data_IF_670597977067
#
_entry.id   IF_670597977067
#
_cell.length_a   1.000
_cell.length_b   1.000
_cell.length_c   1.000
_cell.angle_alpha   90.00
_cell.angle_beta   90.00
_cell.angle_gamma   90.00
#
_symmetry.space_group_name_H-M   'P 1'
#
loop_
_entity.id
_entity.type
_entity.pdbx_description
1 polymer ?
#
# COMPACT_ATOMS: atom_id res chain seq x y z
N UNK A 1 -16.94 7.33 9.98
CA UNK A 1 -16.11 6.93 10.55
C UNK A 1 -14.79 7.02 9.21
N UNK A 2 -14.00 7.48 8.89
CA UNK A 2 -13.13 7.55 7.54
C UNK A 2 -12.10 6.60 8.07
N UNK A 3 -11.58 5.99 6.91
CA UNK A 3 -11.19 4.84 6.70
C UNK A 3 -9.47 5.27 5.83
N UNK A 4 -8.66 5.11 5.89
CA UNK A 4 -7.23 5.24 5.28
C UNK A 4 -6.17 3.43 5.12
N UNK A 5 -6.64 3.85 3.86
CA UNK A 5 -5.14 2.60 3.17
C UNK A 5 -4.05 3.50 2.81
N UNK A 6 -3.23 2.37 3.50
CA UNK A 6 -1.57 2.88 3.68
C UNK A 6 -0.70 1.42 3.05
N UNK A 7 -0.15 1.67 1.81
CA UNK A 7 0.98 0.66 1.06
C UNK A 7 2.14 1.28 1.83
N UNK A 8 2.91 -0.28 2.27
CA UNK A 8 4.12 -0.21 2.34
C UNK A 8 3.98 0.01 4.66
N UNK A 9 3.37 -0.62 4.77
CA UNK A 9 3.51 -0.67 6.38
C UNK A 9 3.49 -1.29 7.09
N UNK A 10 4.90 -2.40 6.29
CA UNK A 10 5.31 -3.45 7.72
C UNK A 10 6.77 -2.66 8.38
N UNK A 11 6.57 -1.52 7.74
CA UNK A 11 8.07 -0.68 8.75
C UNK A 11 8.24 0.75 8.46
N UNK A 12 8.87 1.21 8.87
CA UNK A 12 9.62 2.96 8.74
C UNK A 12 8.17 3.61 8.86
N UNK A 13 8.07 4.27 8.16
CA UNK A 13 7.15 5.20 8.15
C UNK A 13 5.85 4.62 7.86
N UNK A 14 5.42 3.74 7.07
CA UNK A 14 4.17 3.26 6.61
C UNK A 14 3.77 3.01 7.84
N UNK A 15 4.84 2.39 8.69
CA UNK A 15 4.42 1.31 10.14
C UNK A 15 3.69 2.84 11.08
N UNK A 16 4.51 3.45 11.31
CA UNK A 16 4.09 4.60 12.10
C UNK A 16 3.04 5.25 11.27
N UNK A 17 3.08 5.65 10.49
CA UNK A 17 1.59 6.34 9.69
C UNK A 17 0.49 5.65 10.23
N UNK A 18 0.52 4.19 10.16
CA UNK A 18 -0.44 3.26 10.84
C UNK A 18 -1.17 3.27 11.54
N UNK A 19 -0.07 3.39 12.82
CA UNK A 19 -0.19 3.75 14.18
C UNK A 19 -0.73 5.08 14.67
N UNK A 20 -0.40 5.62 13.45
CA UNK A 20 -0.83 7.51 14.30
C UNK A 20 -2.23 7.25 13.69
N UNK A 21 -2.49 7.12 12.35
CA UNK A 21 -4.22 7.23 12.19
C UNK A 21 -5.21 6.24 13.03
N UNK A 22 -4.58 4.82 13.44
CA UNK A 22 -5.09 4.38 14.21
C UNK A 22 -5.63 4.77 15.52
N UNK A 23 -4.48 5.82 16.09
CA UNK A 23 -4.42 6.48 17.74
C UNK A 23 -5.74 7.56 17.51
N UNK A 24 -5.60 8.47 16.37
CA UNK A 24 -6.58 9.10 16.05
C UNK A 24 -7.86 8.55 15.77
N UNK A 25 -8.29 7.78 15.71
CA UNK A 25 -9.75 7.05 15.94
C UNK A 25 -10.13 6.48 14.39
N UNK A 26 -9.09 6.46 13.44
CA UNK A 26 -9.55 6.17 12.37
C UNK A 26 -9.50 4.83 11.68
N UNK A 27 -10.35 4.20 11.06
CA UNK A 27 -10.26 2.94 10.16
C UNK A 27 -9.15 2.52 9.75
N UNK A 28 -8.28 1.94 9.91
CA UNK A 28 -6.66 1.40 9.42
C UNK A 28 -6.54 0.40 8.43
N UNK A 29 -6.27 0.47 7.09
CA UNK A 29 -6.31 -1.00 6.49
C UNK A 29 -4.67 -0.43 6.10
N UNK A 30 -3.81 -1.55 6.97
CA UNK A 30 -2.16 -1.93 6.33
C UNK A 30 -2.16 -2.64 5.56
N UNK A 31 -1.35 -2.09 4.57
CA UNK A 31 -0.43 -3.38 3.11
C UNK A 31 0.79 -3.53 3.43
N UNK A 32 0.78 -4.55 2.87
CA UNK A 32 2.26 -4.77 3.12
C UNK A 32 2.56 -6.19 1.69
N UNK A 33 3.51 -6.57 1.76
CA UNK A 33 3.34 -7.78 0.13
C UNK A 33 3.17 -8.93 1.08
N UNK A 34 4.07 -9.11 2.13
CA UNK A 34 3.41 -10.28 3.19
C UNK A 34 3.45 -10.00 4.47
N UNK A 35 1.77 -10.30 4.58
CA UNK A 35 1.11 -9.50 6.18
C UNK A 35 1.83 -10.54 7.24
N UNK A 36 2.30 -9.34 8.07
CA UNK A 36 2.75 -9.49 9.56
C UNK A 36 2.15 -8.91 10.76
N UNK A 37 1.28 -9.51 10.87
CA UNK A 37 0.34 -9.09 11.99
C UNK A 37 0.40 -8.77 13.17
N UNK A 38 1.63 -9.26 13.70
CA UNK A 38 2.61 -8.63 15.16
C UNK A 38 3.11 -7.50 14.58
N UNK A 39 3.46 -7.00 13.63
CA UNK A 39 3.75 -5.29 13.79
C UNK A 39 2.72 -4.23 14.19
N UNK A 40 1.69 -5.01 14.48
CA UNK A 40 0.38 -3.51 14.67
C UNK A 40 -0.64 -4.56 15.77
N UNK A 41 -0.76 -3.25 16.45
CA UNK A 41 -1.85 -3.89 17.67
C UNK A 41 -3.44 -4.93 16.90
N UNK A 42 -4.06 -5.69 17.72
CA UNK A 42 -4.78 -6.04 17.58
C UNK A 42 -6.33 -5.16 17.44
N UNK A 43 -7.21 -5.01 16.68
CA UNK A 43 -8.24 -3.98 16.95
C UNK A 43 -8.79 -4.30 15.71
N UNK A 44 -10.28 -3.94 16.21
CA UNK A 44 -11.31 -4.52 15.32
C UNK A 44 -11.49 -3.19 14.10
N UNK A 45 -10.70 -2.11 14.52
CA UNK A 45 -10.32 -0.70 13.03
C UNK A 45 -9.10 -1.04 12.56
N UNK A 46 -8.48 -2.35 13.02
CA UNK A 46 -6.98 -2.40 11.87
C UNK A 46 -6.94 -3.61 11.06
N UNK A 47 -6.92 -3.59 10.21
CA UNK A 47 -6.23 -4.69 9.27
C UNK A 47 -5.47 -4.95 8.49
N UNK A 48 -4.81 -5.92 8.43
CA UNK A 48 -3.84 -6.20 7.94
C UNK A 48 -3.89 -7.10 6.47
N UNK A 49 -3.63 -6.63 5.13
CA UNK A 49 -4.33 -6.43 3.78
C UNK A 49 -2.74 -7.06 3.51
N UNK A 50 -2.66 -8.88 2.42
CA UNK A 50 -1.68 -8.51 1.43
C UNK A 50 -1.70 -7.54 0.10
N UNK A 51 -0.98 -6.59 -0.48
CA UNK A 51 -0.61 -6.05 -1.19
C UNK A 51 0.71 -5.24 -1.49
N UNK A 52 1.26 -6.31 -2.95
CA UNK A 52 2.15 -5.94 -4.10
C UNK A 52 1.62 -4.84 -4.99
N UNK A 53 2.45 -3.64 -4.75
CA UNK A 53 1.59 -2.73 -5.46
C UNK A 53 2.47 -2.35 -7.42
N UNK A 54 3.12 -4.09 -7.44
CA UNK A 54 4.15 -3.89 -8.64
C UNK A 54 3.04 -5.14 -9.60
N UNK A 55 1.79 -5.86 -8.73
CA UNK A 55 0.73 -6.57 -9.37
C UNK A 55 -0.72 -6.08 -9.34
N UNK A 56 -0.72 -5.98 -10.71
CA UNK A 56 -2.49 -5.37 -10.32
C UNK A 56 -3.30 -6.45 -10.07
N UNK A 57 -3.19 -7.69 -10.42
CA UNK A 57 -4.12 -8.56 -9.45
C UNK A 57 -4.18 -8.37 -8.09
N UNK A 58 -3.18 -8.10 -7.28
CA UNK A 58 -3.10 -8.42 -5.63
C UNK A 58 -3.88 -6.64 -5.29
N UNK A 59 -3.67 -5.38 -5.93
CA UNK A 59 -4.10 -4.18 -5.99
C UNK A 59 -5.61 -4.43 -5.65
N UNK A 60 -5.97 -4.69 -7.25
CA UNK A 60 -7.71 -5.33 -7.34
C UNK A 60 -8.03 -6.20 -5.86
N UNK A 61 -7.15 -7.54 -5.56
CA UNK A 61 -7.91 -8.09 -4.47
C UNK A 61 -8.15 -6.79 -3.27
N UNK A 62 -6.62 -6.26 -3.14
CA UNK A 62 -6.73 -5.57 -1.36
C UNK A 62 -7.96 -4.25 -1.82
N UNK A 63 -8.21 -4.02 -2.93
CA UNK A 63 -9.24 -2.59 -2.96
C UNK A 63 -10.73 -3.33 -3.06
N UNK A 64 -10.99 -4.32 -3.32
CA UNK A 64 -12.17 -5.40 -3.03
C UNK A 64 -12.33 -5.71 -1.45
N UNK A 65 -11.71 -6.78 -0.73
CA UNK A 65 -11.41 -6.64 0.22
C UNK A 65 -11.35 -5.55 1.40
N UNK A 66 -10.61 -4.49 1.13
CA UNK A 66 -11.06 -3.25 1.61
C UNK A 66 -12.32 -2.30 2.29
N UNK A 67 -12.93 -2.44 1.08
CA UNK A 67 -13.95 -1.71 1.02
C UNK A 67 -14.19 0.10 0.54
N UNK A 68 -15.02 0.20 0.80
CA UNK A 68 -14.37 1.94 0.56
C UNK A 68 -13.32 2.68 1.60
N UNK A 69 -12.71 3.51 0.74
CA UNK A 69 -11.57 3.99 1.50
C UNK A 69 -12.14 5.63 1.49
N UNK A 70 -12.08 6.83 2.54
CA UNK A 70 -11.66 7.54 2.15
C UNK A 70 -10.21 8.50 1.68
N UNK A 71 -9.07 8.03 2.25
CA UNK A 71 -7.58 8.80 2.31
C UNK A 71 -6.76 7.40 1.69
N UNK A 72 -5.97 7.31 0.60
CA UNK A 72 -4.50 6.54 0.18
C UNK A 72 -3.81 7.27 0.52
N UNK A 73 -2.63 6.18 1.24
CA UNK A 73 -1.51 6.98 1.50
C UNK A 73 -0.62 6.09 0.53
N UNK A 74 -0.01 6.69 -0.23
CA UNK A 74 0.83 5.59 -1.29
C UNK A 74 2.63 5.99 -0.67
N UNK A 75 3.03 4.87 0.15
CA UNK A 75 3.98 5.03 0.59
C UNK A 75 5.24 3.58 0.68
N UNK A 76 4.68 2.55 -0.17
CA UNK A 76 5.67 1.60 -0.32
C UNK A 76 6.61 2.04 -1.42
N UNK A 77 7.90 1.56 -0.79
CA UNK A 77 8.95 1.87 -1.57
C UNK A 77 10.27 1.05 -1.32
N UNK A 78 11.14 1.07 -2.06
CA UNK A 78 12.64 0.34 -1.95
C UNK A 78 13.29 0.64 -2.44
N UNK A 79 15.01 0.74 -1.54
CA UNK A 79 16.18 0.92 -1.79
C UNK A 79 16.85 0.28 -2.13
N UNK A 80 18.12 0.72 -2.51
CA UNK A 80 19.20 0.00 -3.01
C UNK A 80 20.65 0.69 -2.20
N UNK A 81 21.50 0.09 -2.01
CA UNK A 81 22.89 0.81 -1.62
C UNK A 81 23.62 0.03 -2.33
N UNK A 82 24.94 0.71 -2.92
CA UNK A 82 26.00 0.06 -3.55
C UNK A 82 26.44 0.68 -4.68
N UNK A 83 27.47 0.72 -5.27
CA UNK A 83 28.26 1.19 -6.31
C UNK A 83 27.34 1.19 -7.74
N UNK A 84 27.59 2.53 -8.09
CA UNK A 84 26.60 1.89 -9.74
C UNK A 84 26.96 1.21 -10.48
N UNK A 85 28.16 1.28 -10.92
CA UNK A 85 28.29 -0.15 -12.12
C UNK A 85 28.46 -1.52 -11.58
N UNK A 86 28.40 -1.61 -10.49
CA UNK A 86 27.95 -3.05 -10.06
C UNK A 86 26.38 -3.36 -9.67
N UNK A 87 25.43 -2.38 -9.92
CA UNK A 87 24.33 -2.43 -9.81
C UNK A 87 23.69 -3.43 -10.81
N UNK A 88 23.04 -4.54 -10.82
CA UNK A 88 22.37 -4.76 -11.46
C UNK A 88 21.03 -4.63 -12.44
N UNK A 89 21.14 -4.77 -13.43
CA UNK A 89 19.67 -3.71 -14.44
C UNK A 89 18.70 -4.38 -13.90
N UNK A 90 18.01 -5.92 -13.68
CA UNK A 90 17.29 -6.09 -12.98
C UNK A 90 16.72 -5.35 -11.33
N UNK A 91 17.96 -4.99 -10.76
CA UNK A 91 17.64 -4.01 -9.24
C UNK A 91 17.10 -2.63 -9.73
N UNK A 92 17.90 -1.95 -10.34
CA UNK A 92 17.10 -0.79 -11.39
C UNK A 92 15.65 -0.41 -12.07
N UNK A 93 16.10 -1.88 -12.55
CA UNK A 93 13.98 -1.98 -12.91
C UNK A 93 12.95 -2.34 -11.98
N UNK A 94 13.38 -2.92 -11.01
CA UNK A 94 12.71 -3.17 -9.48
C UNK A 94 12.74 -1.89 -8.87
N UNK A 95 13.24 -1.25 -8.76
CA UNK A 95 13.51 0.54 -8.15
C UNK A 95 12.59 1.09 -8.81
N UNK A 96 12.64 1.23 -10.02
CA UNK A 96 11.67 2.52 -10.68
C UNK A 96 10.02 1.54 -10.57
N UNK A 97 9.85 0.39 -11.01
CA UNK A 97 8.69 -0.51 -10.85
C UNK A 97 8.02 -0.36 -9.89
N UNK A 98 8.92 -0.34 -8.68
CA UNK A 98 7.48 -0.15 -7.17
C UNK A 98 7.77 1.36 -6.57
N UNK A 99 8.87 1.89 -6.85
CA UNK A 99 8.34 3.24 -6.37
C UNK A 99 8.35 4.40 -7.64
N UNK A 100 8.05 4.28 -9.04
CA UNK A 100 8.00 5.10 -10.01
C UNK A 100 6.50 4.87 -10.10
N UNK A 101 6.61 3.59 -11.28
CA UNK A 101 5.78 3.41 -12.26
C UNK A 101 4.59 2.95 -11.60
N UNK A 102 4.34 2.34 -10.52
CA UNK A 102 3.52 1.04 -9.98
C UNK A 102 2.16 1.84 -8.59
N UNK A 103 3.14 2.77 -8.09
CA UNK A 103 1.98 2.83 -6.87
C UNK A 103 0.95 3.96 -6.94
N UNK A 104 1.49 5.01 -7.83
CA UNK A 104 0.30 6.25 -8.29
C UNK A 104 -0.63 5.76 -9.32
N UNK A 105 -0.42 5.08 -10.11
CA UNK A 105 -1.10 5.28 -11.54
C UNK A 105 -1.80 3.77 -11.60
N UNK A 106 -1.58 2.76 -10.84
CA UNK A 106 -2.13 1.43 -10.79
C UNK A 106 -3.25 1.63 -10.02
N UNK A 107 -3.12 1.90 -8.48
CA UNK A 107 -3.82 2.07 -7.31
C UNK A 107 -5.19 3.18 -7.52
N UNK A 108 -4.64 4.01 -8.24
CA UNK A 108 -5.94 5.51 -8.55
C UNK A 108 -6.27 4.91 -9.96
N UNK A 109 -5.86 4.06 -10.81
CA UNK A 109 -6.87 3.55 -12.33
C UNK A 109 -7.78 2.70 -11.54
N UNK A 110 -7.59 1.91 -10.50
CA UNK A 110 -8.42 1.14 -9.88
C UNK A 110 -9.44 1.63 -9.13
N UNK A 111 -9.27 2.49 -8.63
CA UNK A 111 -10.04 3.14 -7.48
C UNK A 111 -10.94 3.95 -8.50
N UNK A 112 -10.59 4.77 -9.34
CA UNK A 112 -11.37 5.59 -10.55
C UNK A 112 -12.42 4.61 -11.86
N UNK A 113 -11.83 3.56 -11.80
CA UNK A 113 -13.05 2.84 -12.28
C UNK A 113 -14.10 1.77 -11.51
N UNK A 114 -13.50 1.46 -10.25
CA UNK A 114 -14.77 1.63 -9.32
C UNK A 114 -15.74 2.18 -9.00
N UNK A 115 -14.87 3.17 -9.13
CA UNK A 115 -15.93 4.58 -8.87
C UNK A 115 -16.80 5.23 -9.87
N UNK A 116 -16.78 4.68 -11.27
CA UNK A 116 -17.21 4.62 -12.24
C UNK A 116 -18.47 3.88 -12.85
N UNK A 117 -18.26 2.61 -12.29
CA UNK A 117 -18.89 1.53 -12.16
C UNK A 117 -19.91 1.67 -11.31
N UNK A 118 -19.99 2.53 -10.47
CA UNK A 118 -20.87 3.15 -9.35
C UNK A 118 -21.73 3.87 -10.08
N UNK A 119 -21.75 4.43 -11.11
CA UNK A 119 -22.44 6.02 -11.39
C UNK A 119 -22.79 5.30 -12.99
N UNK A 120 -22.86 4.24 -13.14
CA UNK A 120 -23.52 3.17 -14.26
C UNK A 120 -25.11 2.63 -13.86
#
# INVERSE_FOLDING_TARGET
MNTVLITGSSSGYGLETARHFHSQGWSVIATMRTPRPDVLPESERLRVLALDVTNRESIQAALEASGPIDVLVNNAGIGAIGAFEATPMTTTRELFDTNTFNPDVRIECVIRSSALSERC
#
